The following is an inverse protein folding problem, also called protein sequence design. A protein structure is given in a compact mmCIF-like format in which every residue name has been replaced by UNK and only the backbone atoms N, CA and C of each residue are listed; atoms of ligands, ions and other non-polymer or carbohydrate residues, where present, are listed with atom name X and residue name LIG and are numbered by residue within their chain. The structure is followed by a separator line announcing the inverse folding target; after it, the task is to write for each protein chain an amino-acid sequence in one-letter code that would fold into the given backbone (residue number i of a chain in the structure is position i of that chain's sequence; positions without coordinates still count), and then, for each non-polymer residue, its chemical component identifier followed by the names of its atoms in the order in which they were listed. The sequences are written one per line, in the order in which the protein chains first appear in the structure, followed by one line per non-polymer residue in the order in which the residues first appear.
data_IF_764346121240
#
_entry.id   IF_764346121240
#
_cell.length_a   1.000
_cell.length_b   1.000
_cell.length_c   1.000
_cell.angle_alpha   90.00
_cell.angle_beta   90.00
_cell.angle_gamma   90.00
#
_symmetry.space_group_name_H-M   'P 1'
#
loop_
_entity.id
_entity.type
_entity.pdbx_description
1 polymer ?
#
# COMPACT_ATOMS: atom_id res chain seq x y z
N UNK A 1 -2.66 29.67 6.14
CA UNK A 1 -3.82 29.41 6.47
C UNK A 1 -5.04 29.75 5.26
N UNK A 2 -4.37 31.10 4.12
CA UNK A 2 -5.72 30.96 3.67
C UNK A 2 -6.01 29.54 2.15
N UNK A 3 -5.04 28.72 2.11
CA UNK A 3 -4.82 27.96 1.57
C UNK A 3 -5.76 26.74 2.16
N UNK A 4 -5.77 26.48 3.13
CA UNK A 4 -7.40 25.58 3.23
C UNK A 4 -8.65 25.98 3.00
N UNK A 5 -8.86 27.21 3.69
CA UNK A 5 -10.35 28.05 3.11
C UNK A 5 -10.26 27.86 1.46
N UNK A 6 -9.38 27.91 0.66
CA UNK A 6 -9.81 28.14 -0.56
C UNK A 6 -9.94 26.30 -0.68
N UNK A 7 -9.34 25.63 -0.55
CA UNK A 7 -10.14 24.32 -0.48
C UNK A 7 -11.62 23.65 -0.01
N UNK A 8 -11.46 24.36 1.37
CA UNK A 8 -13.18 24.29 1.68
C UNK A 8 -14.18 25.08 1.05
N UNK A 9 -13.98 25.78 0.18
CA UNK A 9 -14.66 26.58 -0.88
C UNK A 9 -14.80 26.07 -1.94
N UNK A 10 -14.10 25.34 -2.57
CA UNK A 10 -14.19 25.24 -3.84
C UNK A 10 -14.77 23.51 -3.55
N UNK A 11 -14.95 22.99 -2.57
CA UNK A 11 -15.95 21.20 -2.07
C UNK A 11 -17.39 21.75 -1.85
N UNK A 12 -18.09 23.05 -1.34
CA UNK A 12 -19.19 23.99 -1.46
C UNK A 12 -19.66 24.10 -2.87
N UNK A 13 -18.46 24.89 -3.94
CA UNK A 13 -19.82 25.08 -5.12
C UNK A 13 -19.87 24.00 -6.01
N UNK A 14 -19.28 22.51 -5.83
CA UNK A 14 -19.12 21.65 -7.14
C UNK A 14 -20.51 20.81 -6.40
N UNK A 15 -20.91 20.69 -5.22
CA UNK A 15 -21.53 19.59 -4.52
C UNK A 15 -23.74 20.18 -4.53
N UNK A 16 -23.57 21.42 -5.08
CA UNK A 16 -24.98 21.90 -5.17
C UNK A 16 -26.04 21.09 -5.97
N UNK A 17 -26.49 20.08 -4.85
CA UNK A 17 -28.25 19.25 -5.48
C UNK A 17 -27.77 17.51 -5.68
N UNK A 18 -26.95 16.80 -4.51
CA UNK A 18 -28.04 15.59 -4.31
C UNK A 18 -28.48 15.82 -3.10
N UNK A 19 -29.44 14.53 -2.65
CA UNK A 19 -30.08 14.29 -1.42
C UNK A 19 -29.46 13.93 -0.08
N UNK A 20 -29.81 13.95 0.86
CA UNK A 20 -29.76 13.65 2.14
C UNK A 20 -29.03 12.25 2.32
N UNK A 21 -28.79 11.38 1.40
CA UNK A 21 -28.00 10.40 1.60
C UNK A 21 -26.27 10.44 1.70
N UNK A 22 -26.11 11.48 1.17
CA UNK A 22 -24.72 11.99 0.90
C UNK A 22 -24.19 12.52 2.20
N UNK A 23 -25.22 12.59 3.67
CA UNK A 23 -24.67 13.56 4.64
C UNK A 23 -24.49 12.65 5.35
N UNK A 24 -24.91 11.49 5.31
CA UNK A 24 -24.01 10.53 6.06
C UNK A 24 -23.00 9.86 5.37
N UNK A 25 -22.60 9.56 4.44
CA UNK A 25 -21.31 9.54 3.72
C UNK A 25 -19.78 10.45 4.22
N UNK A 26 -20.58 11.62 4.12
CA UNK A 26 -19.38 12.62 4.48
C UNK A 26 -19.04 12.30 5.59
N UNK A 27 -19.09 11.98 7.14
CA UNK A 27 -19.30 12.03 8.33
C UNK A 27 -18.33 10.69 8.43
N UNK A 28 -18.02 9.98 7.76
CA UNK A 28 -17.51 8.40 8.15
C UNK A 28 -16.47 8.37 6.96
N UNK A 29 -15.54 9.08 7.00
CA UNK A 29 -14.08 8.81 6.42
C UNK A 29 -13.96 9.32 4.64
N UNK A 30 -13.90 10.88 4.18
CA UNK A 30 -13.04 11.28 3.20
C UNK A 30 -12.22 10.79 2.37
N UNK A 31 -11.37 9.83 3.07
CA UNK A 31 -10.48 9.15 2.54
C UNK A 31 -10.58 7.70 1.53
N UNK A 32 -11.91 7.83 2.09
CA UNK A 32 -12.20 6.32 0.40
C UNK A 32 -12.77 7.34 -0.67
N UNK A 33 -13.01 8.44 -0.71
CA UNK A 33 -13.29 8.70 -2.26
C UNK A 33 -12.08 8.61 -2.76
N UNK A 34 -10.33 8.46 -2.88
CA UNK A 34 -9.68 8.04 -3.50
C UNK A 34 -8.99 6.28 -3.58
N UNK A 35 -10.70 5.97 -3.38
CA UNK A 35 -10.51 3.91 -3.39
C UNK A 35 -11.16 3.52 -4.66
N UNK A 36 -11.00 3.21 -5.52
CA UNK A 36 -11.31 2.39 -6.92
C UNK A 36 -11.17 1.00 -7.22
N UNK A 37 -12.20 0.12 -7.63
CA UNK A 37 -13.41 0.19 -8.05
C UNK A 37 -14.60 0.76 -6.70
N UNK A 38 -15.90 1.23 -6.99
CA UNK A 38 -16.72 1.44 -6.05
C UNK A 38 -16.96 0.37 -5.28
N UNK A 39 -16.56 -0.87 -5.84
CA UNK A 39 -17.53 -2.57 -5.01
C UNK A 39 -16.50 -2.31 -3.93
N UNK A 40 -15.45 -2.75 -4.02
CA UNK A 40 -14.05 -2.02 -3.24
C UNK A 40 -14.57 -1.29 -1.84
N UNK A 41 -14.32 -0.02 -2.94
CA UNK A 41 -14.69 1.26 -1.57
C UNK A 41 -15.82 1.16 -0.68
N UNK A 42 -16.81 0.58 -1.26
CA UNK A 42 -17.93 0.36 -0.34
C UNK A 42 -17.92 -0.97 0.46
N UNK A 43 -17.16 -1.75 0.25
CA UNK A 43 -16.98 -2.89 1.37
C UNK A 43 -15.65 -2.02 2.12
N UNK A 44 -14.98 -1.41 2.06
CA UNK A 44 -14.29 -1.01 3.25
C UNK A 44 -15.09 -0.03 3.95
N UNK A 45 -15.42 0.86 3.46
CA UNK A 45 -16.84 1.67 3.90
C UNK A 45 -17.35 0.95 5.02
N UNK A 46 -17.68 -0.12 4.53
CA UNK A 46 -19.09 -1.19 5.11
C UNK A 46 -18.24 -1.72 6.85
N UNK A 47 -16.92 -2.13 6.46
CA UNK A 47 -15.88 -2.30 7.47
C UNK A 47 -15.41 -1.44 8.51
N UNK A 48 -15.25 -0.08 8.09
CA UNK A 48 -15.03 0.96 8.82
C UNK A 48 -16.55 0.88 9.22
N UNK A 49 -17.72 1.14 8.69
CA UNK A 49 -19.09 1.12 9.91
C UNK A 49 -19.01 0.53 10.95
N UNK A 50 -18.77 -1.03 10.67
CA UNK A 50 -19.00 -1.66 11.72
C UNK A 50 -17.91 -1.64 12.65
N UNK A 51 -16.64 -1.04 12.60
CA UNK A 51 -15.66 -0.74 13.31
C UNK A 51 -16.24 0.79 14.61
N UNK A 52 -16.89 1.56 14.08
CA UNK A 52 -16.96 3.16 14.45
C UNK A 52 -16.84 3.20 16.26
N UNK A 53 -17.28 2.27 16.67
CA UNK A 53 -17.41 2.41 18.15
C UNK A 53 -16.38 1.47 19.29
N UNK A 54 -15.30 0.91 18.49
CA UNK A 54 -14.56 0.06 18.85
C UNK A 54 -12.86 0.77 18.80
N UNK A 55 -12.77 0.50 20.17
CA UNK A 55 -11.15 1.15 20.17
C UNK A 55 -9.86 0.31 20.43
N UNK A 56 -9.93 -1.16 20.13
CA UNK A 56 -8.94 -2.29 20.23
C UNK A 56 -9.19 -3.18 19.25
N UNK A 57 -8.38 -3.27 18.17
CA UNK A 57 -8.82 -3.87 16.79
C UNK A 57 -7.54 -4.60 16.76
N UNK A 58 -7.96 -5.80 16.75
CA UNK A 58 -6.61 -7.15 16.09
C UNK A 58 -7.12 -7.16 14.37
N UNK A 59 -5.78 -7.71 13.99
CA UNK A 59 -5.88 -7.42 12.23
C UNK A 59 -4.46 -8.52 12.20
N UNK A 60 -4.85 -9.27 11.20
CA UNK A 60 -3.73 -10.12 10.32
C UNK A 60 -3.91 -10.00 8.94
N UNK A 61 -2.68 -9.59 8.41
CA UNK A 61 -2.53 -8.88 7.07
C UNK A 61 -1.79 -10.14 6.15
N UNK A 62 -1.95 -10.24 4.83
CA UNK A 62 -0.93 -10.87 4.20
C UNK A 62 -1.00 -10.30 2.62
N UNK A 63 0.19 -10.75 1.65
CA UNK A 63 0.31 -10.14 0.23
C UNK A 63 1.06 -11.45 -0.27
N UNK A 64 -0.10 -11.40 -1.45
CA UNK A 64 0.05 -12.77 -2.42
C UNK A 64 1.22 -12.19 -3.49
N UNK A 65 1.98 -12.99 -4.22
CA UNK A 65 2.77 -12.61 -5.63
C UNK A 65 2.24 -14.06 -6.28
N UNK A 66 1.74 -14.29 -7.17
CA UNK A 66 2.23 -15.42 -8.20
C UNK A 66 2.03 -15.39 -9.88
N UNK A 67 2.87 -16.44 -10.46
CA UNK A 67 3.54 -16.29 -11.76
C UNK A 67 4.30 -15.36 -11.87
N UNK A 68 5.26 -15.51 -11.38
CA UNK A 68 6.57 -14.40 -11.12
C UNK A 68 7.32 -14.74 -12.46
N UNK A 69 7.23 -15.95 -12.76
CA UNK A 69 8.13 -16.45 -13.81
C UNK A 69 7.34 -16.67 -15.59
N UNK A 70 6.10 -15.93 -15.48
CA UNK A 70 5.27 -15.90 -16.71
C UNK A 70 4.60 -14.65 -16.86
N UNK A 71 4.00 -13.69 -18.30
CA UNK A 71 3.76 -13.05 -18.28
C UNK A 71 2.17 -12.57 -17.62
N UNK A 72 1.96 -13.44 -16.99
CA UNK A 72 0.61 -13.15 -16.34
C UNK A 72 0.87 -13.22 -14.92
N UNK A 73 2.18 -12.00 -13.92
CA UNK A 73 2.07 -11.81 -12.86
C UNK A 73 0.69 -11.35 -11.86
N UNK A 74 0.44 -11.84 -11.21
CA UNK A 74 -0.60 -11.68 -10.48
C UNK A 74 -0.11 -11.14 -9.17
N UNK A 75 -1.00 -10.11 -8.32
CA UNK A 75 -0.82 -9.84 -6.67
C UNK A 75 -1.62 -9.56 -6.65
N UNK A 76 -2.09 -10.09 -4.83
CA UNK A 76 -3.01 -9.53 -4.07
C UNK A 76 -2.61 -8.94 -2.99
N UNK A 77 -3.53 -8.83 -2.10
CA UNK A 77 -3.38 -8.02 -0.31
C UNK A 77 -4.86 -8.58 -0.24
N UNK A 78 -4.61 -8.89 1.27
CA UNK A 78 -5.88 -9.72 2.46
C UNK A 78 -5.50 -8.93 3.60
N UNK A 79 -6.70 -8.88 4.58
CA UNK A 79 -7.03 -8.39 5.95
C UNK A 79 -7.82 -9.12 6.32
N UNK A 80 -7.73 -9.56 7.55
CA UNK A 80 -8.63 -10.08 8.56
C UNK A 80 -8.69 -9.44 9.77
N UNK A 81 -9.93 -8.76 10.02
CA UNK A 81 -9.81 -8.20 11.52
C UNK A 81 -10.51 -9.37 12.48
N UNK A 82 -9.83 -10.28 13.38
CA UNK A 82 -10.35 -11.03 14.38
C UNK A 82 -10.91 -10.43 15.79
N UNK A 83 -11.00 -9.55 15.38
CA UNK A 83 -11.31 -8.85 16.88
C UNK A 83 -11.53 -7.06 16.76
N UNK A 84 -12.78 -6.75 17.17
CA UNK A 84 -13.84 -7.62 17.69
C UNK A 84 -14.51 -7.90 17.09
N UNK A 85 -15.05 -7.55 16.05
CA UNK A 85 -15.90 -8.04 14.97
C UNK A 85 -15.19 -8.94 14.03
N UNK A 86 -15.76 -9.52 13.54
CA UNK A 86 -15.05 -11.06 12.57
C UNK A 86 -15.40 -10.11 11.27
N UNK A 87 -14.65 -9.66 10.52
CA UNK A 87 -14.28 -8.88 9.06
C UNK A 87 -12.86 -9.14 7.96
N UNK A 88 -13.10 -9.02 7.06
CA UNK A 88 -12.23 -9.74 6.28
C UNK A 88 -12.31 -8.81 4.50
N UNK A 89 -11.37 -8.59 3.92
CA UNK A 89 -11.14 -7.77 2.98
C UNK A 89 -10.05 -8.55 2.06
N UNK A 90 -9.94 -8.43 0.64
CA UNK A 90 -9.43 -9.09 -0.65
C UNK A 90 -9.38 -8.23 -1.73
N UNK A 91 -8.35 -7.92 -2.59
CA UNK A 91 -8.49 -7.03 -3.80
C UNK A 91 -7.13 -7.02 -4.41
N UNK A 92 -6.91 -7.82 -5.64
CA UNK A 92 -5.84 -7.50 -6.57
C UNK A 92 -5.18 -6.26 -6.93
N UNK A 93 -3.81 -5.81 -6.32
CA UNK A 93 -2.99 -5.03 -6.75
C UNK A 93 -2.22 -5.06 -8.02
N UNK A 94 -1.58 -3.96 -8.65
CA UNK A 94 -1.19 -4.14 -10.18
C UNK A 94 0.28 -3.30 -9.82
N UNK A 95 0.74 -3.57 -10.78
CA UNK A 95 2.20 -2.51 -11.26
C UNK A 95 3.29 -3.04 -10.40
N UNK A 96 4.45 -3.29 -10.54
CA UNK A 96 5.89 -3.77 -10.05
C UNK A 96 5.65 -4.33 -9.56
N UNK A 97 5.18 -5.77 -9.61
CA UNK A 97 4.95 -6.85 -8.80
C UNK A 97 5.78 -7.07 -8.13
N UNK A 98 5.32 -7.12 -6.00
CA UNK A 98 6.01 -7.60 -5.08
C UNK A 98 5.44 -8.09 -4.25
N UNK A 99 6.20 -9.35 -3.71
CA UNK A 99 5.61 -9.25 -2.12
C UNK A 99 5.58 -8.43 -1.02
N UNK A 100 6.72 -7.85 -0.78
CA UNK A 100 6.94 -6.37 -0.37
C UNK A 100 5.93 -5.46 -0.42
N UNK A 101 5.04 -5.52 -1.55
CA UNK A 101 4.18 -4.22 -2.14
C UNK A 101 2.61 -4.71 -1.45
N UNK A 102 2.73 -6.20 -1.63
CA UNK A 102 1.33 -6.70 -1.47
C UNK A 102 1.01 -6.60 0.12
N UNK A 103 2.17 -7.01 0.91
CA UNK A 103 1.94 -7.20 2.29
C UNK A 103 1.82 -5.68 2.97
N UNK A 104 2.60 -4.46 2.28
CA UNK A 104 2.71 -2.68 2.66
C UNK A 104 1.35 -2.93 2.49
N UNK A 105 0.59 -3.08 1.23
CA UNK A 105 -0.63 -2.45 1.20
C UNK A 105 -1.74 -3.32 1.71
N UNK A 106 -1.99 -4.67 1.87
CA UNK A 106 -2.68 -5.28 3.36
C UNK A 106 -2.94 -4.41 4.79
N UNK A 107 -1.90 -3.76 4.94
CA UNK A 107 -2.05 -3.02 6.17
C UNK A 107 -2.31 -1.65 5.87
N UNK A 108 -1.96 -0.80 4.77
CA UNK A 108 -2.39 0.23 4.49
C UNK A 108 -4.23 0.41 4.11
N UNK A 109 -4.65 -0.93 3.26
CA UNK A 109 -6.19 -0.42 3.83
C UNK A 109 -6.42 -1.32 4.92
N UNK A 110 -6.20 -2.06 5.71
CA UNK A 110 -6.74 -2.33 6.71
C UNK A 110 -6.62 -1.14 8.24
N UNK A 111 -5.83 -0.15 7.57
CA UNK A 111 -5.81 1.14 8.59
C UNK A 111 -6.46 2.37 8.15
N UNK A 112 -6.98 1.80 7.03
CA UNK A 112 -7.74 2.75 6.54
C UNK A 112 -9.33 2.74 7.32
N UNK A 113 -9.44 1.33 7.84
CA UNK A 113 -11.13 0.79 7.65
C UNK A 113 -11.14 1.33 9.30
N UNK A 114 -9.80 1.64 10.11
CA UNK A 114 -9.89 1.80 11.87
C UNK A 114 -10.80 2.91 11.85
N UNK A 115 -11.30 2.82 12.90
CA UNK A 115 -11.89 4.41 13.92
C UNK A 115 -11.05 5.25 14.51
N UNK A 116 -10.95 6.40 14.06
CA UNK A 116 -9.58 7.24 14.90
C UNK A 116 -9.72 7.07 16.52
N UNK A 117 -8.24 7.06 16.89
CA UNK A 117 -7.80 7.27 18.41
C UNK A 117 -8.05 5.93 18.67
N UNK A 118 -8.35 4.57 17.71
CA UNK A 118 -7.87 2.98 17.95
C UNK A 118 -6.51 2.67 18.22
N UNK A 119 -6.40 1.45 19.30
CA UNK A 119 -5.20 0.62 19.47
C UNK A 119 -5.46 -0.41 18.50
N UNK A 120 -4.60 -0.42 17.29
CA UNK A 120 -4.73 -1.39 16.63
C UNK A 120 -3.16 -2.40 16.58
N UNK A 121 -3.30 -3.84 16.98
CA UNK A 121 -2.65 -4.93 16.78
C UNK A 121 -2.38 -5.48 15.55
N UNK A 122 -1.39 -5.29 14.52
CA UNK A 122 -1.64 -6.28 13.43
C UNK A 122 -0.56 -7.17 13.70
N UNK A 123 -0.76 -8.22 12.64
CA UNK A 123 -0.05 -9.33 12.80
C UNK A 123 0.10 -9.46 11.67
N UNK A 124 1.79 -9.95 11.54
CA UNK A 124 1.94 -9.98 9.72
C UNK A 124 3.25 -11.32 9.74
N UNK A 125 3.03 -12.09 8.89
CA UNK A 125 4.09 -12.53 8.25
C UNK A 125 5.36 -12.36 7.65
N UNK A 126 5.15 -11.01 7.24
CA UNK A 126 6.34 -10.05 6.51
C UNK A 126 7.19 -9.32 7.58
N UNK A 127 8.27 -10.20 7.62
CA UNK A 127 9.40 -9.58 8.45
C UNK A 127 9.75 -8.01 7.67
N UNK A 128 10.10 -8.09 6.67
CA UNK A 128 10.05 -6.68 6.00
C UNK A 128 9.14 -5.53 6.22
N UNK A 129 7.64 -5.98 6.51
CA UNK A 129 7.36 -4.88 6.87
C UNK A 129 7.06 -4.48 8.57
N UNK A 130 7.47 -5.15 9.46
CA UNK A 130 7.59 -5.18 10.61
C UNK A 130 9.13 -4.55 10.89
N UNK A 131 10.07 -5.04 10.58
CA UNK A 131 11.68 -3.91 9.90
C UNK A 131 11.18 -2.55 9.93
N UNK A 132 10.94 -2.61 8.64
CA UNK A 132 10.54 -0.87 8.04
C UNK A 132 9.49 -0.28 9.15
N UNK A 133 8.56 -0.67 9.17
CA UNK A 133 7.42 -0.04 10.27
C UNK A 133 8.36 0.59 11.68
N UNK A 134 9.24 -0.59 12.12
CA UNK A 134 9.69 -0.01 13.67
C UNK A 134 10.75 0.47 13.36
N UNK A 135 11.23 0.95 12.07
CA UNK A 135 12.82 1.88 12.13
C UNK A 135 11.90 3.06 11.77
N UNK A 136 10.70 3.25 11.09
CA UNK A 136 9.81 4.41 10.17
C UNK A 136 8.78 5.21 11.48
N UNK A 137 8.63 4.41 12.64
CA UNK A 137 7.48 4.83 13.46
C UNK A 137 7.52 5.74 13.92
N UNK A 138 8.98 5.99 14.55
CA UNK A 138 9.80 7.27 15.58
C UNK A 138 9.98 8.40 14.47
N UNK A 139 9.82 8.44 13.23
CA UNK A 139 10.26 9.18 12.19
C UNK A 139 9.35 10.14 12.27
N UNK A 140 9.66 11.86 11.65
CA UNK A 140 8.61 12.85 10.92
C UNK A 140 8.57 12.49 9.72
N UNK A 141 6.95 12.53 9.11
CA UNK A 141 7.03 12.80 7.49
C UNK A 141 8.06 13.33 6.76
N UNK A 142 8.96 13.91 7.57
CA UNK A 142 9.75 14.68 6.55
C UNK A 142 10.90 14.12 6.80
N UNK A 143 11.35 13.49 7.60
CA UNK A 143 12.09 12.49 7.76
C UNK A 143 11.95 11.06 6.66
N UNK A 144 10.80 10.95 6.68
CA UNK A 144 10.47 9.54 5.72
C UNK A 144 10.41 9.94 4.70
N UNK A 145 10.27 11.41 4.10
CA UNK A 145 10.43 11.94 2.80
C UNK A 145 11.93 12.06 2.65
N UNK A 146 12.65 12.17 3.45
CA UNK A 146 13.93 12.28 2.84
C UNK A 146 15.10 10.97 3.19
N UNK A 147 13.63 9.70 3.85
CA UNK A 147 14.38 8.57 3.67
C UNK A 147 14.71 8.11 1.95
N UNK A 148 15.41 6.50 2.23
CA UNK A 148 15.74 6.00 0.75
C UNK A 148 15.03 4.55 0.48
N UNK A 149 14.12 4.47 1.52
CA UNK A 149 13.18 3.48 2.27
C UNK A 149 12.45 3.19 0.76
N UNK A 150 12.56 1.70 0.15
CA UNK A 150 11.49 1.05 -0.77
C UNK A 150 9.92 1.52 -0.41
N UNK A 151 9.40 1.79 -1.69
CA UNK A 151 7.89 2.03 -1.67
C UNK A 151 7.57 3.06 -0.23
N UNK A 152 8.55 4.23 -0.42
CA UNK A 152 8.72 5.81 0.19
C UNK A 152 7.09 5.84 -0.15
N UNK A 153 6.44 6.57 -1.36
CA UNK A 153 5.11 6.43 -1.24
C UNK A 153 3.94 5.78 -0.36
N UNK A 154 3.92 4.35 -0.22
CA UNK A 154 3.08 3.55 0.43
C UNK A 154 3.71 4.15 1.72
N UNK A 155 4.87 4.23 2.91
CA UNK A 155 4.52 3.88 3.76
C UNK A 155 4.65 5.77 3.83
N UNK A 156 4.71 6.95 3.27
CA UNK A 156 4.33 7.84 3.62
C UNK A 156 2.75 8.01 3.48
N UNK A 157 1.60 7.17 2.84
CA UNK A 157 0.59 7.37 2.78
C UNK A 157 0.05 6.57 4.14
N UNK A 158 0.67 5.70 4.85
CA UNK A 158 0.42 4.55 5.90
C UNK A 158 0.70 5.01 6.75
N UNK A 159 1.91 6.21 7.33
CA UNK A 159 2.28 7.13 7.99
C UNK A 159 1.40 8.34 8.11
N UNK A 160 0.84 8.95 7.21
CA UNK A 160 -0.20 10.03 7.31
C UNK A 160 -1.73 9.54 7.88
N UNK A 161 -2.30 8.50 6.83
CA UNK A 161 -3.35 7.45 7.87
C UNK A 161 -3.19 7.79 9.38
N UNK A 162 -2.34 6.84 9.79
CA UNK A 162 -2.32 6.97 11.20
C UNK A 162 -2.21 7.99 12.05
N UNK A 163 -1.26 9.29 11.42
CA UNK A 163 -1.94 10.17 12.40
C UNK A 163 -2.73 11.41 11.80
N UNK A 164 -4.06 11.23 10.82
CA UNK A 164 -5.08 11.56 10.08
C UNK A 164 -5.99 10.89 11.64
N UNK A 165 -5.99 9.82 11.76
CA UNK A 165 -6.78 8.78 12.49
C UNK A 165 -6.08 8.78 14.12
N UNK A 166 -5.04 9.27 14.59
CA UNK A 166 -4.36 9.46 15.57
C UNK A 166 -4.40 8.21 16.26
N UNK A 167 -4.25 6.79 15.45
CA UNK A 167 -4.04 5.80 15.74
C UNK A 167 -2.78 5.05 16.21
N UNK A 168 -3.33 4.68 17.62
CA UNK A 168 -1.65 3.40 18.30
C UNK A 168 -1.61 2.39 17.66
N UNK A 169 -0.61 2.11 16.36
CA UNK A 169 -0.08 1.05 15.66
C UNK A 169 1.28 0.03 15.91
N UNK A 170 0.68 -1.44 16.53
CA UNK A 170 1.90 -2.23 17.08
C UNK A 170 2.14 -3.19 15.72
N UNK A 171 2.84 -3.37 15.18
CA UNK A 171 2.96 -4.33 14.57
C UNK A 171 3.85 -5.95 14.75
N UNK A 172 3.35 -7.02 14.84
CA UNK A 172 3.66 -7.96 15.55
C UNK A 172 3.78 -9.01 14.15
N UNK A 173 5.20 -9.55 14.37
CA UNK A 173 5.28 -10.60 13.32
C UNK A 173 5.41 -12.01 14.13
N UNK A 174 4.26 -12.60 12.98
CA UNK A 174 4.03 -13.76 13.34
C UNK A 174 4.66 -14.74 12.44
N UNK A 175 4.57 -16.30 13.36
CA UNK A 175 5.98 -17.39 12.34
C UNK A 175 4.82 -17.49 11.23
N UNK A 176 5.28 -17.69 10.16
CA UNK A 176 4.89 -18.14 8.40
C UNK A 176 4.48 -19.51 8.65
N UNK A 177 3.47 -20.00 8.25
CA UNK A 177 2.47 -21.76 8.39
C UNK A 177 2.57 -21.80 9.76
N UNK A 178 2.82 -21.18 10.68
CA UNK A 178 2.35 -21.20 12.25
C UNK A 178 0.60 -21.44 12.01
N UNK A 179 0.42 -22.29 13.31
CA UNK A 179 -1.05 -22.69 13.74
C UNK A 179 -2.14 -21.56 14.17
N UNK A 180 -1.81 -20.55 13.74
CA UNK A 180 -3.11 -19.01 13.75
C UNK A 180 -3.52 -19.22 12.39
N UNK A 181 -4.98 -19.62 12.82
CA UNK A 181 -5.89 -19.73 11.90
C UNK A 181 -6.23 -18.39 11.06
N UNK A 182 -6.08 -17.31 11.68
CA UNK A 182 -6.28 -15.78 11.00
C UNK A 182 -4.97 -15.67 10.10
N UNK A 183 -4.16 -16.10 10.34
CA UNK A 183 -2.87 -16.02 9.39
C UNK A 183 -3.20 -16.60 8.51
N UNK A 184 -3.73 -17.97 8.33
CA UNK A 184 -4.01 -19.06 7.24
C UNK A 184 -5.13 -18.37 6.53
N UNK A 185 -6.09 -17.85 7.20
CA UNK A 185 -6.94 -17.07 6.25
C UNK A 185 -6.64 -16.16 5.53
N UNK A 186 -6.03 -14.81 5.68
CA UNK A 186 -5.46 -13.65 5.31
C UNK A 186 -4.13 -14.35 4.42
N UNK A 187 -3.80 -15.12 4.06
CA UNK A 187 -2.57 -16.06 2.97
C UNK A 187 -3.65 -16.62 2.20
N UNK A 188 -4.89 -17.43 2.88
CA UNK A 188 -5.85 -17.88 1.28
C UNK A 188 -6.67 -16.40 0.85
N UNK A 189 -6.97 -15.47 2.05
CA UNK A 189 -7.68 -14.49 0.97
C UNK A 189 -6.58 -13.41 -0.25
N UNK A 190 -5.04 -13.37 0.28
CA UNK A 190 -4.21 -12.75 -0.03
C UNK A 190 -4.00 -13.67 -2.26
N UNK A 191 -4.44 -14.89 -1.74
CA UNK A 191 -4.07 -15.58 -3.09
C UNK A 191 -5.55 -15.54 -3.52
N UNK A 192 -6.32 -15.72 -2.98
CA UNK A 192 -7.89 -15.46 -3.70
C UNK A 192 -7.93 -13.73 -4.35
N UNK A 193 -7.49 -13.12 -3.55
CA UNK A 193 -7.04 -11.63 -4.34
C UNK A 193 -6.11 -11.45 -5.61
N UNK A 194 -5.22 -12.32 -5.72
CA UNK A 194 -4.66 -11.75 -6.84
C UNK A 194 -5.14 -11.70 -7.79
N UNK A 195 -6.46 -12.98 -8.06
CA UNK A 195 -7.10 -13.33 -9.21
C UNK A 195 -8.64 -12.36 -9.16
N UNK A 196 -8.94 -11.46 -8.46
CA UNK A 196 -9.82 -10.27 -8.37
C UNK A 196 -9.12 -9.29 -9.17
N UNK A 197 -10.57 -8.52 -9.48
CA UNK A 197 -10.00 -6.99 -10.30
C UNK A 197 -9.35 -6.22 -9.27
N UNK A 198 -8.22 -5.31 -9.65
CA UNK A 198 -7.39 -4.67 -9.07
C UNK A 198 -8.27 -3.21 -8.74
N UNK A 199 -7.35 -3.56 -6.75
CA UNK A 199 -7.76 -1.74 -6.68
C UNK A 199 -7.15 -0.73 -6.81
N UNK A 200 -7.57 0.15 -7.14
CA UNK A 200 -6.72 1.34 -7.42
C UNK A 200 -6.61 2.74 -6.93
N UNK A 201 -5.72 3.05 -5.89
CA UNK A 201 -5.50 4.64 -5.54
C UNK A 201 -5.22 5.07 -5.67
N UNK A 202 -6.25 6.25 -5.96
CA UNK A 202 -5.77 7.66 -6.97
C UNK A 202 -4.52 8.12 -5.86
N UNK A 203 -3.49 8.55 -6.77
CA UNK A 203 -2.66 9.49 -6.78
C UNK A 203 -2.94 10.73 -5.95
N UNK A 204 -3.74 11.02 -5.48
CA UNK A 204 -3.83 12.12 -4.95
C UNK A 204 -3.76 11.94 -3.27
N UNK A 205 -4.13 10.34 -3.17
CA UNK A 205 -4.12 10.09 -1.50
C UNK A 205 -2.48 10.05 -1.63
N UNK A 206 -1.72 9.11 -2.27
CA UNK A 206 -0.33 8.84 -2.32
C UNK A 206 0.86 9.43 -2.49
N UNK A 207 0.68 10.74 -3.37
CA UNK A 207 1.42 11.31 -3.71
C UNK A 207 2.08 12.97 -2.97
N UNK A 208 2.55 13.30 -2.91
CA UNK A 208 3.78 14.42 -2.39
C UNK A 208 4.12 15.18 -2.79
N UNK A 209 4.78 16.24 -2.46
CA UNK A 209 5.26 17.50 -3.04
C UNK A 209 7.08 16.58 -3.04
N UNK A 210 7.60 16.25 -4.53
CA UNK A 210 8.82 15.77 -4.52
C UNK A 210 8.70 14.01 -4.69
N UNK A 211 7.29 13.53 -5.09
CA UNK A 211 8.00 12.37 -5.37
C UNK A 211 7.85 12.53 -7.24
N UNK A 212 9.15 11.54 -7.48
CA UNK A 212 9.68 11.61 -8.92
C UNK A 212 8.80 10.17 -9.76
N UNK A 213 8.39 10.52 -10.81
CA UNK A 213 7.68 9.31 -11.25
C UNK A 213 8.22 9.22 -12.56
N UNK A 214 8.34 7.86 -13.35
CA UNK A 214 8.68 7.31 -14.73
C UNK A 214 7.63 6.91 -15.39
N UNK A 215 7.52 7.47 -16.57
CA UNK A 215 6.69 7.34 -17.42
C UNK A 215 5.32 7.43 -16.42
N UNK A 216 4.72 8.49 -15.93
CA UNK A 216 3.66 8.87 -14.66
C UNK A 216 3.35 7.85 -13.84
N UNK A 217 4.37 6.84 -13.63
CA UNK A 217 4.21 5.97 -12.53
C UNK A 217 5.21 6.34 -11.18
N UNK A 218 4.88 6.72 -10.19
CA UNK A 218 5.64 6.72 -9.01
C UNK A 218 7.29 5.85 -8.58
N UNK A 219 8.65 6.15 -8.79
CA UNK A 219 9.53 5.13 -8.60
C UNK A 219 9.16 4.75 -6.86
N UNK A 220 8.96 3.36 -7.07
CA UNK A 220 8.69 2.65 -5.93
C UNK A 220 10.27 2.07 -5.36
N UNK A 221 11.07 2.56 -5.56
CA UNK A 221 12.58 2.03 -5.46
C UNK A 221 13.52 3.01 -5.40
N UNK A 222 14.61 2.89 -4.03
CA UNK A 222 15.52 3.93 -4.56
C UNK A 222 15.67 4.83 -5.24
N UNK A 223 15.62 5.76 -5.88
CA UNK A 223 15.77 6.86 -7.29
C UNK A 223 17.67 6.61 -7.56
N UNK A 224 18.39 6.48 -6.64
CA UNK A 224 19.55 6.50 -6.59
C UNK A 224 20.25 5.31 -7.24
N UNK A 225 20.05 3.81 -6.16
CA UNK A 225 20.40 2.89 -7.07
C UNK A 225 19.61 2.97 -8.18
N UNK A 226 18.53 3.17 -8.50
CA UNK A 226 17.94 3.12 -10.23
C UNK A 226 18.66 3.57 -10.95
N UNK A 227 19.11 5.07 -10.89
CA UNK A 227 19.41 5.43 -12.06
C UNK A 227 21.21 4.90 -11.89
N UNK A 228 21.60 4.60 -10.45
CA UNK A 228 23.25 3.68 -11.02
C UNK A 228 22.97 2.26 -11.16
N UNK A 229 21.95 1.62 -10.92
CA UNK A 229 21.69 0.61 -12.14
C UNK A 229 21.59 0.47 -13.37
N UNK A 230 20.81 1.35 -14.05
CA UNK A 230 20.56 2.18 -15.46
C UNK A 230 21.77 1.78 -15.94
N UNK A 231 22.89 3.31 -15.14
CA UNK A 231 24.49 3.42 -15.81
C UNK A 231 25.06 2.63 -15.61
N UNK A 232 25.20 1.40 -14.70
CA UNK A 232 25.90 0.43 -14.62
C UNK A 232 25.79 -0.92 -16.24
N UNK A 233 24.30 -0.54 -16.27
CA UNK A 233 23.94 -1.54 -17.49
C UNK A 233 24.32 -0.87 -18.79
N UNK A 234 23.90 0.66 -18.82
CA UNK A 234 24.48 1.24 -20.19
C UNK A 234 26.03 1.23 -20.38
N UNK A 235 26.96 0.90 -19.18
CA UNK A 235 28.10 1.27 -19.52
C UNK A 235 29.05 -0.39 -19.59
N UNK A 236 28.32 -1.44 -19.00
CA UNK A 236 28.25 -2.85 -19.62
C UNK A 236 27.76 -2.83 -20.96
N UNK A 237 27.07 -2.15 -21.88
CA UNK A 237 26.94 -2.36 -22.72
C UNK A 237 27.47 -2.16 -23.75
N UNK A 238 28.16 -0.93 -23.48
CA UNK A 238 29.27 0.05 -24.44
C UNK A 238 30.54 -0.75 -24.22
N UNK A 239 30.70 -1.61 -23.00
CA UNK A 239 32.31 -2.10 -22.90
C UNK A 239 31.56 -3.84 -23.77
N UNK A 240 30.27 -4.21 -23.73
CA UNK A 240 30.42 -5.36 -24.74
C UNK A 240 30.61 -5.09 -26.34
N UNK A 241 30.00 -3.75 -26.41
CA UNK A 241 29.89 -3.13 -27.55
C UNK A 241 31.38 -2.86 -28.47
N UNK A 242 32.32 -2.31 -27.65
CA UNK A 242 33.61 -2.85 -28.27
C UNK A 242 34.08 -3.48 -29.01
N UNK A 243 35.13 -3.69 -30.46
CA UNK A 243 35.35 -4.53 -31.20
C UNK A 243 36.54 -5.83 -30.52
N UNK A 244 36.75 -4.93 -29.85
CA UNK A 244 37.94 -6.13 -29.03
C UNK A 244 37.50 -6.72 -27.71
N UNK A 245 36.34 -6.81 -27.68
CA UNK A 245 35.19 -7.91 -26.86
C UNK A 245 34.27 -8.85 -27.38
N UNK A 246 34.75 -8.79 -28.65
CA UNK A 246 33.57 -9.51 -29.49
C UNK A 246 33.24 -10.96 -28.81
N UNK A 247 34.36 -11.50 -28.54
CA UNK A 247 34.21 -13.30 -28.03
C UNK A 247 33.52 -13.36 -26.79
N UNK A 248 32.86 -12.23 -26.05
CA UNK A 248 31.99 -12.16 -24.90
C UNK A 248 30.60 -11.68 -25.86
N UNK A 249 30.59 -11.67 -26.91
CA UNK A 249 29.30 -11.45 -27.24
C UNK A 249 28.62 -13.17 -28.51
N UNK A 250 29.52 -14.19 -28.42
CA UNK A 250 29.24 -15.53 -29.03
C UNK A 250 28.36 -16.57 -28.23
N UNK A 251 27.36 -16.71 -28.66
CA UNK A 251 26.14 -17.33 -28.26
C UNK A 251 26.99 -18.95 -27.51
N UNK A 252 28.05 -19.36 -28.26
CA UNK A 252 28.59 -20.30 -27.75
C UNK A 252 28.99 -20.54 -26.45
N UNK A 253 29.00 -19.69 -25.98
CA UNK A 253 30.04 -19.37 -24.48
C UNK A 253 28.97 -19.01 -23.42
N UNK A 254 27.31 -18.55 -23.53
CA UNK A 254 26.12 -18.24 -22.66
C UNK A 254 25.55 -19.42 -22.36
#
# INVERSE_FOLDING_TARGET
MAIYKALAQAECKYYGKTSMNECIIEKVNGLFKYIHPSDYRNTLIEIANNLTQETDIEIYTDGSVKNIATNEIMMGCAFVISAPIKKSFNCGITDNPSSNKAELMAVILSLMTCPKTANVEIYSDSQWVVNIFDDLNFLTIKDIERSKVNYKVLWLCLFKIIRIYSLKVKITKVKAHSDCDYNKEADKLAKFGAEKNVLIIEDKLLLHNGTVCWRDMPIERNPILMIKGIKDAQFIEEFLMLHRNEVYRQSDLL
#
